data_IF_816088722021
#
_entry.id   IF_816088722021
#
_cell.length_a   1.000
_cell.length_b   1.000
_cell.length_c   1.000
_cell.angle_alpha   90.00
_cell.angle_beta   90.00
_cell.angle_gamma   90.00
#
_symmetry.space_group_name_H-M   'P 1'
#
loop_
_entity.id
_entity.type
_entity.pdbx_description
1 polymer ?
#
# COMPACT_ATOMS: atom_id res chain seq x y z
N UNK A 1 6.22 15.57 3.32
CA UNK A 1 7.97 16.26 2.96
C UNK A 1 8.81 15.37 2.86
N UNK A 2 8.87 13.66 2.93
CA UNK A 2 9.46 12.64 2.79
C UNK A 2 9.20 11.41 2.54
N UNK A 3 8.37 11.70 0.60
CA UNK A 3 7.03 11.16 0.40
C UNK A 3 7.98 9.59 0.03
N UNK A 4 9.07 9.57 -0.64
CA UNK A 4 10.47 8.52 -1.22
C UNK A 4 11.41 8.10 -0.05
N UNK A 5 10.94 8.32 1.21
CA UNK A 5 11.31 7.73 2.56
C UNK A 5 10.83 6.86 3.15
N UNK A 6 9.36 6.68 2.87
CA UNK A 6 8.77 5.45 2.94
C UNK A 6 8.87 4.50 2.17
N UNK A 7 9.72 4.34 0.43
CA UNK A 7 9.74 3.25 -0.41
C UNK A 7 11.30 2.53 0.08
N UNK A 8 11.51 1.23 -0.51
CA UNK A 8 12.28 0.52 -0.59
C UNK A 8 13.97 1.49 -1.16
N UNK A 9 14.84 1.25 -0.98
CA UNK A 9 16.23 1.65 -1.79
C UNK A 9 16.15 1.10 -3.11
N UNK A 10 16.20 2.26 -3.78
CA UNK A 10 16.15 2.05 -5.72
C UNK A 10 17.47 0.86 -5.73
N UNK A 11 18.24 1.16 -5.10
CA UNK A 11 19.55 0.16 -5.43
C UNK A 11 19.27 -1.67 -4.82
N UNK A 12 18.04 -1.38 -3.51
CA UNK A 12 18.29 -2.66 -2.96
C UNK A 12 16.64 -3.05 -2.85
N UNK A 13 16.05 -3.99 -3.89
CA UNK A 13 14.56 -3.98 -3.60
C UNK A 13 14.45 -5.59 -2.55
N UNK A 14 15.72 -5.75 -1.97
CA UNK A 14 15.26 -7.27 -0.86
C UNK A 14 14.57 -7.51 0.18
N UNK A 15 13.99 -6.22 0.40
CA UNK A 15 13.50 -5.72 1.73
C UNK A 15 11.84 -5.42 1.04
N UNK A 16 10.79 -6.38 1.70
CA UNK A 16 9.33 -6.47 1.43
C UNK A 16 8.94 -4.55 1.70
N UNK A 17 8.00 -4.18 0.76
CA UNK A 17 7.53 -2.78 0.72
C UNK A 17 6.19 -2.94 0.89
N UNK A 18 5.61 -2.59 2.60
CA UNK A 18 4.76 -2.66 3.16
C UNK A 18 3.29 -1.20 2.50
N UNK A 19 3.81 -0.81 1.30
CA UNK A 19 2.77 0.47 0.98
C UNK A 19 3.63 1.63 1.82
N UNK A 20 2.74 3.09 1.47
CA UNK A 20 2.57 4.35 1.69
C UNK A 20 1.45 4.89 2.52
N UNK A 21 1.62 4.88 3.94
CA UNK A 21 0.38 5.32 4.80
C UNK A 21 0.04 7.03 4.54
N UNK A 22 -1.13 7.64 4.73
CA UNK A 22 -1.72 8.79 4.51
C UNK A 22 -0.46 9.64 5.66
N UNK A 23 -0.21 9.24 6.46
CA UNK A 23 0.90 9.69 7.93
C UNK A 23 2.63 10.10 7.18
N UNK A 24 2.33 9.36 6.00
CA UNK A 24 3.77 9.08 5.73
C UNK A 24 4.95 8.00 6.01
N UNK A 25 5.73 8.02 6.04
CA UNK A 25 6.59 6.63 6.75
C UNK A 25 5.89 6.25 7.46
N UNK A 26 5.34 4.67 6.85
CA UNK A 26 4.72 3.61 7.40
C UNK A 26 4.75 3.42 8.39
N UNK A 27 5.06 4.53 9.83
CA UNK A 27 5.31 3.79 11.08
C UNK A 27 4.70 4.68 12.32
N UNK A 28 3.28 4.88 11.79
CA UNK A 28 2.31 4.96 12.47
C UNK A 28 2.32 3.82 13.78
N UNK A 29 1.95 4.17 14.95
CA UNK A 29 1.60 3.49 15.84
C UNK A 29 0.18 3.41 16.30
N UNK A 30 0.11 2.57 17.62
CA UNK A 30 -1.18 2.29 18.07
C UNK A 30 -2.15 3.89 18.46
N UNK A 31 -2.97 3.70 17.50
CA UNK A 31 -3.89 5.24 17.89
C UNK A 31 -3.51 6.76 16.96
N UNK A 32 -2.00 6.59 15.99
CA UNK A 32 -1.13 7.73 15.69
C UNK A 32 -1.38 7.46 14.29
N UNK A 33 -0.97 8.25 13.81
CA UNK A 33 -0.66 8.61 11.99
C UNK A 33 -1.39 7.38 11.47
N UNK A 34 -2.54 7.06 11.57
CA UNK A 34 -3.08 6.09 10.93
C UNK A 34 -2.67 4.49 10.45
N UNK A 35 -2.19 4.24 11.58
CA UNK A 35 -1.96 3.18 12.54
C UNK A 35 -0.21 2.53 11.48
N UNK A 36 -0.08 3.71 10.29
CA UNK A 36 0.95 3.30 9.21
C UNK A 36 0.36 2.27 8.10
N UNK A 37 -1.37 2.35 8.06
CA UNK A 37 -2.12 1.71 7.38
C UNK A 37 -1.99 2.10 5.70
N UNK A 38 -2.63 1.29 5.07
CA UNK A 38 -2.68 2.09 3.49
C UNK A 38 -3.86 2.18 3.15
N UNK A 39 -4.34 2.90 2.35
CA UNK A 39 -5.41 3.64 2.08
C UNK A 39 -5.55 3.68 0.61
N UNK A 40 -6.46 3.79 -0.09
CA UNK A 40 -6.76 4.45 -1.01
C UNK A 40 -5.98 5.63 -1.98
N UNK A 41 -5.66 6.85 -0.85
CA UNK A 41 -4.90 7.89 -1.22
C UNK A 41 -3.50 7.20 -2.03
N UNK A 42 -2.63 5.79 -1.55
CA UNK A 42 -2.06 5.94 -2.16
C UNK A 42 -1.56 5.89 -3.73
N UNK A 43 -2.91 5.02 -3.89
CA UNK A 43 -2.89 4.55 -5.51
C UNK A 43 -3.36 6.03 -6.47
N UNK A 44 -4.25 6.79 -5.50
CA UNK A 44 -4.90 7.83 -5.73
C UNK A 44 -4.51 9.23 -5.89
N UNK A 45 -3.37 9.12 -4.85
CA UNK A 45 -2.94 10.42 -4.26
C UNK A 45 -1.23 11.00 -4.97
N UNK A 46 -0.21 9.29 -4.23
CA UNK A 46 1.07 9.64 -4.08
C UNK A 46 1.24 8.46 -5.37
N UNK A 47 0.95 7.27 -6.34
CA UNK A 47 0.93 6.82 -7.40
C UNK A 47 1.22 7.29 -8.37
N UNK A 48 0.84 8.36 -8.93
CA UNK A 48 0.86 9.27 -9.95
C UNK A 48 1.85 9.86 -10.00
N UNK A 49 2.37 10.82 -8.90
CA UNK A 49 3.85 11.44 -9.12
C UNK A 49 4.83 10.50 -9.21
N UNK A 50 4.71 9.08 -8.40
CA UNK A 50 5.83 8.04 -8.29
C UNK A 50 5.84 7.22 -9.46
N UNK A 51 4.73 6.98 -10.08
CA UNK A 51 4.90 6.48 -11.57
C UNK A 51 5.09 7.26 -12.60
N UNK A 52 5.55 8.69 -12.54
CA UNK A 52 5.90 9.62 -13.02
C UNK A 52 7.26 9.84 -13.23
N UNK A 53 7.78 9.95 -12.11
CA UNK A 53 9.24 9.96 -12.15
C UNK A 53 10.04 9.14 -11.11
N UNK A 54 9.58 7.77 -11.03
CA UNK A 54 9.74 6.99 -10.20
C UNK A 54 9.57 5.34 -10.97
N UNK A 55 9.48 5.29 -12.09
CA UNK A 55 8.54 3.81 -12.06
C UNK A 55 9.17 2.29 -11.78
N UNK A 56 10.60 2.43 -11.00
CA UNK A 56 10.90 1.32 -10.44
C UNK A 56 9.99 1.49 -9.13
N UNK A 57 9.94 2.47 -8.31
CA UNK A 57 9.35 2.34 -6.81
C UNK A 57 8.18 2.14 -7.20
N UNK A 58 7.45 3.08 -8.28
CA UNK A 58 5.91 2.59 -8.63
C UNK A 58 5.70 1.36 -9.27
N UNK A 59 6.53 0.25 -9.33
CA UNK A 59 6.15 -1.08 -9.64
C UNK A 59 5.89 -1.43 -7.92
N UNK A 60 6.94 -1.41 -7.01
CA UNK A 60 6.97 -1.58 -5.69
C UNK A 60 5.59 -1.03 -4.77
N UNK A 61 4.93 -0.15 -5.11
CA UNK A 61 3.25 -0.23 -5.32
C UNK A 61 2.09 -0.99 -5.62
N UNK A 62 2.56 -1.45 -7.13
CA UNK A 62 1.62 -2.54 -7.14
C UNK A 62 1.83 -3.94 -7.30
N UNK A 63 2.82 -4.03 -6.44
CA UNK A 63 3.38 -5.45 -6.25
C UNK A 63 2.72 -5.37 -4.86
N UNK A 64 2.58 -4.82 -3.95
CA UNK A 64 2.20 -4.46 -3.31
C UNK A 64 0.37 -4.86 -2.70
N UNK A 65 -0.32 -4.10 -4.01
CA UNK A 65 -1.68 -4.43 -3.99
C UNK A 65 -1.82 -5.51 -4.47
N UNK A 66 -1.01 -6.07 -5.37
CA UNK A 66 -1.02 -7.75 -5.77
C UNK A 66 -0.68 -8.81 -5.09
N UNK A 67 0.21 -8.88 -4.27
CA UNK A 67 0.50 -9.37 -3.27
C UNK A 67 -0.87 -9.81 -1.79
N UNK A 68 -1.59 -8.20 -1.65
CA UNK A 68 -2.79 -8.26 -1.29
C UNK A 68 -4.25 -8.38 -1.77
N UNK A 69 -4.22 -9.36 -3.04
CA UNK A 69 -5.41 -9.72 -3.75
C UNK A 69 -5.74 -11.02 -3.20
N UNK A 70 -5.43 -11.73 -2.24
CA UNK A 70 -6.10 -13.12 -1.56
C UNK A 70 -6.87 -12.21 -0.24
N UNK A 71 -6.64 -11.22 0.15
CA UNK A 71 -6.94 -10.68 1.36
C UNK A 71 -8.15 -9.91 0.54
N UNK A 72 -7.72 -9.06 -0.34
CA UNK A 72 -9.34 -8.26 -1.11
C UNK A 72 -10.30 -9.62 -1.67
N UNK A 73 -10.40 -10.96 -1.95
CA UNK A 73 -11.07 -11.68 -2.24
C UNK A 73 -11.54 -12.20 -1.37
N UNK A 74 -11.19 -12.51 0.25
CA UNK A 74 -11.41 -12.94 1.16
C UNK A 74 -12.83 -11.89 1.72
N UNK A 75 -12.49 -10.76 1.56
CA UNK A 75 -13.67 -9.52 1.75
C UNK A 75 -14.50 -9.58 0.66
N UNK A 76 -14.09 -9.88 -0.30
CA UNK A 76 -15.57 -9.68 -1.32
C UNK A 76 -16.57 -11.07 -0.57
N UNK A 77 -15.91 -12.37 -0.65
CA UNK A 77 -16.74 -13.56 -0.11
C UNK A 77 -17.18 -13.33 1.04
N UNK A 78 -16.43 -13.09 1.99
CA UNK A 78 -17.58 -12.44 3.04
C UNK A 78 -18.36 -11.93 3.53
N UNK A 79 -18.68 -11.14 2.09
CA UNK A 79 -19.88 -9.98 1.97
C UNK A 79 -20.97 -10.28 0.83
N UNK A 80 -20.65 -12.01 0.20
CA UNK A 80 -21.63 -12.48 -1.04
C UNK A 80 -21.20 -12.17 -2.22
N UNK A 81 -19.87 -11.15 -2.45
CA UNK A 81 -19.62 -10.50 -3.66
C UNK A 81 -18.64 -11.76 -4.44
N UNK A 82 -18.24 -11.60 -6.12
CA UNK A 82 -17.49 -11.89 -6.51
C UNK A 82 -16.60 -10.85 -6.98
N UNK A 83 -15.55 -11.30 -7.02
CA UNK A 83 -14.57 -10.25 -7.21
C UNK A 83 -13.57 -10.08 -6.26
N UNK A 84 -12.97 -9.23 -5.93
CA UNK A 84 -12.11 -8.35 -5.64
C UNK A 84 -12.40 -7.25 -4.65
N UNK A 85 -12.61 -7.06 -3.35
CA UNK A 85 -13.01 -5.85 -2.76
C UNK A 85 -11.75 -5.60 -1.67
N UNK A 86 -10.42 -4.71 -2.29
CA UNK A 86 -9.21 -4.53 -1.48
C UNK A 86 -10.15 -3.64 -0.20
N UNK A 87 -9.28 -3.55 0.89
CA UNK A 87 -9.85 -2.90 2.01
C UNK A 87 -9.74 -1.47 1.79
N UNK A 88 -11.00 -0.77 2.70
CA UNK A 88 -10.52 0.76 3.09
C UNK A 88 -9.33 0.81 3.38
N UNK A 89 -8.56 0.23 4.89
CA UNK A 89 -7.67 0.07 5.48
C UNK A 89 -7.00 -1.11 5.63
N UNK A 90 -5.40 -0.89 4.98
CA UNK A 90 -4.79 -2.20 4.52
C UNK A 90 -3.77 -2.10 5.89
N UNK A 91 -3.68 -3.87 5.85
CA UNK A 91 -1.79 -3.73 6.43
C UNK A 91 -1.64 -4.98 6.08
N UNK A 92 -0.16 -5.99 6.71
CA UNK A 92 0.32 -7.04 6.00
C UNK A 92 -0.56 -7.95 5.45
N UNK A 93 -1.96 -8.14 5.92
CA UNK A 93 -2.85 -9.47 5.32
C UNK A 93 -3.81 -8.74 4.47
N UNK A 94 -3.72 -7.79 4.13
CA UNK A 94 -5.00 -6.80 3.31
C UNK A 94 -6.14 -7.47 3.20
N UNK A 95 -7.12 -7.50 4.30
CA UNK A 95 -7.98 -7.60 5.17
C UNK A 95 -8.72 -6.66 5.64
#
# INVERSE_FOLDING_TARGET
>A
FYLLSAFPSIHDTSTSFGGVSPGGLSNGGDGQDYWGHVFWDQDVWMYPGVALFYPKLARAVLEYRVGTVDGAKDNAQSQGFKGLKFPWESAVSGR
#
